data_IF_088622202028
#
_entry.id   IF_088622202028
#
_cell.length_a   1.000
_cell.length_b   1.000
_cell.length_c   1.000
_cell.angle_alpha   90.00
_cell.angle_beta   90.00
_cell.angle_gamma   90.00
#
_symmetry.space_group_name_H-M   'P 1'
#
loop_
_entity.id
_entity.type
_entity.pdbx_description
1 polymer ?
#
# COMPACT_ATOMS: atom_id res chain seq x y z
N UNK A 1 4.40 -14.01 8.93
CA UNK A 1 5.08 -13.28 7.31
C UNK A 1 6.45 -13.61 7.84
N UNK A 2 6.78 -13.22 9.29
CA UNK A 2 8.44 -13.79 9.17
C UNK A 2 8.61 -15.63 9.10
N UNK A 3 7.72 -16.54 9.44
CA UNK A 3 8.09 -17.81 9.84
C UNK A 3 7.17 -18.26 8.01
N UNK A 4 6.96 -17.77 7.02
CA UNK A 4 6.60 -17.96 5.74
C UNK A 4 6.43 -19.32 4.95
N UNK A 5 7.84 -20.09 5.33
CA UNK A 5 8.24 -20.96 4.69
C UNK A 5 7.18 -22.63 5.60
N UNK A 6 6.96 -22.21 6.50
CA UNK A 6 5.96 -23.57 7.45
C UNK A 6 4.92 -22.78 7.78
N UNK A 7 4.14 -21.40 7.01
CA UNK A 7 2.59 -21.13 7.92
C UNK A 7 1.58 -21.83 6.77
N UNK A 8 2.19 -21.08 5.70
CA UNK A 8 0.94 -21.33 4.29
C UNK A 8 0.40 -22.71 4.65
N UNK A 9 0.98 -24.12 4.42
CA UNK A 9 0.22 -25.20 4.16
C UNK A 9 -0.92 -25.07 5.23
N UNK A 10 -0.41 -24.82 6.64
CA UNK A 10 -1.53 -24.74 7.67
C UNK A 10 -2.63 -23.66 7.58
N UNK A 11 -2.74 -22.76 6.86
CA UNK A 11 -3.32 -21.95 6.22
C UNK A 11 -4.44 -21.83 5.18
N UNK A 12 -3.33 -22.62 4.16
CA UNK A 12 -4.51 -23.31 2.91
C UNK A 12 -5.43 -24.36 3.44
N UNK A 13 -5.03 -25.48 3.92
CA UNK A 13 -5.98 -26.64 5.43
C UNK A 13 -6.81 -25.92 5.56
N UNK A 14 -6.70 -24.71 6.18
CA UNK A 14 -8.02 -23.98 7.17
C UNK A 14 -8.94 -23.18 6.16
N UNK A 15 -8.42 -22.50 4.96
CA UNK A 15 -9.07 -21.77 4.19
C UNK A 15 -9.84 -22.82 3.31
N UNK A 16 -8.93 -24.23 2.51
CA UNK A 16 -9.96 -25.24 2.06
C UNK A 16 -11.25 -25.87 3.24
N UNK A 17 -10.79 -25.82 4.62
CA UNK A 17 -11.86 -26.48 5.43
C UNK A 17 -12.93 -25.65 5.37
N UNK A 18 -12.55 -24.14 5.76
CA UNK A 18 -13.40 -23.59 5.69
C UNK A 18 -14.75 -23.53 4.62
N UNK A 19 -13.84 -23.69 3.52
CA UNK A 19 -14.90 -23.42 2.41
C UNK A 19 -15.62 -24.36 1.84
N UNK A 20 -15.31 -25.61 2.56
CA UNK A 20 -16.14 -26.99 2.76
C UNK A 20 -17.18 -26.69 3.71
N UNK A 21 -16.92 -25.69 4.67
CA UNK A 21 -18.30 -25.72 5.62
C UNK A 21 -18.11 -26.58 6.76
N UNK A 22 -16.29 -26.51 6.99
CA UNK A 22 -16.35 -27.83 7.66
C UNK A 22 -15.10 -27.04 9.08
N UNK A 23 -15.23 -26.05 9.15
CA UNK A 23 -14.24 -25.27 10.06
C UNK A 23 -15.28 -24.96 11.45
N UNK A 24 -14.53 -25.43 12.33
CA UNK A 24 -14.72 -24.79 13.61
C UNK A 24 -15.02 -23.74 13.77
N UNK A 25 -16.08 -23.14 14.22
CA UNK A 25 -15.98 -21.68 14.94
C UNK A 25 -15.84 -20.56 13.73
N UNK A 26 -16.45 -21.45 12.66
CA UNK A 26 -16.57 -20.18 11.50
C UNK A 26 -17.58 -19.35 12.11
N UNK A 27 -17.23 -18.23 11.35
CA UNK A 27 -18.20 -16.83 11.94
C UNK A 27 -18.30 -16.01 10.52
N UNK A 28 -19.83 -15.43 10.21
CA UNK A 28 -19.14 -14.08 8.72
C UNK A 28 -18.48 -13.03 9.28
N UNK A 29 -17.80 -13.21 8.39
CA UNK A 29 -16.76 -11.43 8.58
C UNK A 29 -17.48 -10.61 8.39
N UNK A 30 -17.11 -9.93 9.53
CA UNK A 30 -17.78 -8.53 9.27
C UNK A 30 -16.09 -7.57 8.98
N UNK A 31 -16.41 -6.43 8.24
CA UNK A 31 -15.09 -5.35 7.69
C UNK A 31 -15.15 -4.34 8.33
N UNK A 32 -16.15 -4.45 9.02
CA UNK A 32 -15.97 -3.13 9.79
C UNK A 32 -15.48 -3.48 12.07
N UNK A 33 -15.18 -4.69 11.84
CA UNK A 33 -14.49 -5.31 13.28
C UNK A 33 -12.65 -5.15 12.37
N UNK A 34 -12.58 -5.16 11.38
CA UNK A 34 -11.22 -5.59 11.48
C UNK A 34 -10.03 -4.59 11.19
N UNK A 35 -8.91 -4.56 11.18
CA UNK A 35 -8.06 -3.34 10.95
C UNK A 35 -7.45 -3.33 9.78
N UNK A 36 -6.67 -2.89 9.47
CA UNK A 36 -5.97 -3.03 8.60
C UNK A 36 -5.07 -4.36 8.41
N UNK A 37 -4.95 -5.38 7.19
CA UNK A 37 -4.47 -6.62 7.22
C UNK A 37 -2.74 -6.91 8.29
N UNK A 38 -1.86 -5.53 8.00
CA UNK A 38 -0.64 -5.47 8.96
C UNK A 38 -1.54 -3.47 9.92
N UNK A 39 -1.54 -3.82 10.38
CA UNK A 39 -1.91 -2.63 11.37
C UNK A 39 -1.19 -1.44 11.68
N UNK A 40 0.64 -2.31 11.63
CA UNK A 40 1.42 -1.84 11.77
C UNK A 40 2.65 -2.76 11.16
N UNK A 41 3.77 -2.14 10.07
CA UNK A 41 4.60 -2.66 9.24
C UNK A 41 6.04 -2.15 9.43
N UNK A 42 7.28 -2.87 9.49
CA UNK A 42 8.54 -2.30 9.49
C UNK A 42 8.63 -1.39 8.10
N UNK A 43 7.89 -1.39 6.98
CA UNK A 43 8.07 -0.30 5.94
C UNK A 43 6.64 0.03 5.26
N UNK A 44 6.41 0.51 4.62
CA UNK A 44 5.49 1.65 3.58
C UNK A 44 6.23 2.05 2.54
N UNK A 45 6.56 1.97 1.23
CA UNK A 45 7.01 2.28 0.42
C UNK A 45 6.78 2.02 -1.02
N UNK A 46 5.74 3.48 -1.35
CA UNK A 46 4.76 3.45 -2.03
C UNK A 46 5.35 3.87 -3.58
N UNK A 47 4.53 3.64 -4.85
CA UNK A 47 5.69 4.09 -6.10
C UNK A 47 4.57 4.14 -6.57
N UNK A 48 4.69 5.24 -7.77
CA UNK A 48 3.70 5.81 -8.79
C UNK A 48 4.13 4.93 -10.06
N UNK A 49 3.51 4.10 -9.82
CA UNK A 49 3.83 2.96 -11.43
C UNK A 49 2.69 3.12 -12.41
N UNK A 50 1.86 4.10 -12.60
CA UNK A 50 0.91 4.82 -13.39
C UNK A 50 1.07 5.71 -13.96
N UNK A 51 2.12 5.71 -15.09
CA UNK A 51 3.08 7.53 -15.43
C UNK A 51 1.61 8.25 -15.49
N UNK A 52 0.64 7.69 -16.61
CA UNK A 52 -0.63 8.68 -16.61
C UNK A 52 -1.13 9.77 -15.29
N UNK A 53 -1.03 9.35 -14.21
CA UNK A 53 -1.36 9.74 -12.79
C UNK A 53 -0.31 11.06 -12.98
N UNK A 54 1.25 10.43 -12.99
CA UNK A 54 2.04 11.71 -12.27
C UNK A 54 1.83 13.00 -13.95
N UNK A 55 1.71 12.15 -15.19
CA UNK A 55 1.55 13.10 -16.14
C UNK A 55 0.07 14.38 -16.03
N UNK A 56 -1.21 13.86 -15.38
CA UNK A 56 -2.09 14.28 -15.10
C UNK A 56 -2.03 15.46 -13.84
N UNK A 57 -1.10 14.86 -12.54
CA UNK A 57 -0.44 15.84 -11.81
C UNK A 57 0.24 16.82 -12.13
N UNK A 58 0.98 16.75 -12.78
CA UNK A 58 1.84 17.94 -13.81
C UNK A 58 1.24 18.87 -14.00
N UNK A 59 0.59 17.99 -15.14
CA UNK A 59 -0.39 18.92 -16.14
C UNK A 59 -1.40 20.10 -15.26
N UNK A 60 -1.84 19.72 -14.32
CA UNK A 60 -2.58 20.55 -13.01
C UNK A 60 -2.24 21.94 -12.97
N UNK A 61 -0.64 21.55 -12.67
CA UNK A 61 0.45 22.47 -12.34
C UNK A 61 1.00 23.04 -13.16
N UNK A 62 0.79 23.18 -14.39
CA UNK A 62 1.76 23.53 -15.44
C UNK A 62 2.71 23.42 -15.50
N UNK A 63 3.47 22.23 -15.41
CA UNK A 63 4.97 21.09 -15.16
C UNK A 63 4.82 20.32 -16.11
N UNK A 64 6.31 20.05 -16.61
CA UNK A 64 6.44 18.88 -17.31
C UNK A 64 6.86 17.95 -16.78
N UNK A 65 6.49 16.59 -17.70
CA UNK A 65 6.70 15.26 -16.65
C UNK A 65 8.42 15.17 -17.03
N UNK A 66 9.48 14.70 -16.61
CA UNK A 66 10.87 14.51 -16.82
C UNK A 66 10.59 13.14 -17.33
N UNK A 67 11.66 13.43 -18.84
CA UNK A 67 11.57 11.87 -19.43
C UNK A 67 12.20 10.72 -18.73
N UNK A 68 12.95 10.94 -17.43
CA UNK A 68 13.47 9.85 -16.66
C UNK A 68 12.25 8.85 -16.19
N UNK A 69 10.64 9.21 -15.96
CA UNK A 69 9.98 8.73 -15.36
C UNK A 69 9.81 7.93 -16.12
N UNK A 70 9.53 7.95 -17.32
CA UNK A 70 8.88 7.14 -17.99
C UNK A 70 10.01 5.41 -17.94
N UNK A 71 11.32 5.20 -17.88
CA UNK A 71 12.30 4.60 -17.95
C UNK A 71 12.24 4.37 -15.99
N UNK A 72 12.59 5.01 -15.29
CA UNK A 72 12.83 5.38 -13.71
C UNK A 72 11.63 5.44 -12.79
N UNK A 73 11.32 4.29 -11.98
CA UNK A 73 10.53 4.55 -11.48
C UNK A 73 10.41 5.37 -10.31
N UNK A 74 9.28 5.89 -10.08
CA UNK A 74 9.11 6.96 -8.34
C UNK A 74 8.83 6.09 -7.28
N UNK A 75 9.43 6.27 -6.19
CA UNK A 75 9.11 5.79 -5.16
C UNK A 75 9.65 6.36 -3.55
N UNK A 76 8.66 6.73 -2.89
CA UNK A 76 8.64 7.45 -1.69
C UNK A 76 8.67 6.80 -0.18
N UNK A 77 9.05 6.93 0.68
CA UNK A 77 8.69 6.29 1.85
C UNK A 77 7.74 7.05 2.59
N UNK A 78 6.54 6.24 3.13
CA UNK A 78 5.51 6.58 4.02
C UNK A 78 5.78 6.09 5.33
N UNK A 79 4.63 6.65 5.46
CA UNK A 79 4.37 6.55 7.43
C UNK A 79 4.10 4.37 7.51
N UNK A 80 4.05 4.05 8.60
CA UNK A 80 3.46 1.88 8.34
C UNK A 80 3.60 1.99 9.96
N UNK A 81 3.67 2.45 10.63
CA UNK A 81 3.78 2.37 11.72
C UNK A 81 2.02 2.55 12.53
N UNK A 82 1.13 3.09 11.89
CA UNK A 82 -0.21 3.22 12.59
C UNK A 82 -1.60 3.60 11.20
N UNK A 83 -1.50 2.47 10.49
CA UNK A 83 -2.54 2.01 9.95
C UNK A 83 -4.04 1.73 10.27
N UNK A 84 -4.88 3.16 9.42
CA UNK A 84 -6.80 2.64 9.43
C UNK A 84 -7.13 1.21 9.10
N UNK A 85 -7.98 0.65 10.09
CA UNK A 85 -9.48 -0.61 9.23
C UNK A 85 -9.91 0.28 7.90
N UNK A 86 -10.32 -0.46 7.07
CA UNK A 86 -10.69 -0.98 5.76
C UNK A 86 -11.79 0.25 6.14
N UNK A 87 -12.83 0.05 7.49
CA UNK A 87 -14.15 1.09 7.68
C UNK A 87 -13.71 1.98 8.31
N UNK A 88 -12.61 2.25 8.69
CA UNK A 88 -12.79 3.47 9.56
C UNK A 88 -12.75 4.32 8.77
N UNK A 89 -13.29 5.83 9.62
CA UNK A 89 -12.88 7.03 8.95
C UNK A 89 -11.65 7.84 8.77
N UNK A 90 -11.22 8.06 7.39
CA UNK A 90 -9.89 9.32 7.39
C UNK A 90 -10.36 10.73 8.38
N UNK A 91 -9.84 10.23 9.77
CA UNK A 91 -9.48 11.80 10.82
C UNK A 91 -8.66 12.99 10.29
N UNK A 92 -9.03 13.92 9.77
CA UNK A 92 -7.41 14.95 9.70
C UNK A 92 -8.36 16.07 10.32
N UNK A 93 -7.48 17.17 10.96
CA UNK A 93 -7.13 18.66 11.52
C UNK A 93 -8.24 19.36 10.57
N UNK A 94 -8.46 19.29 9.54
CA UNK A 94 -8.93 20.21 8.73
C UNK A 94 -9.44 20.10 7.11
N UNK A 95 -10.44 19.62 6.79
CA UNK A 95 -10.85 19.18 5.60
C UNK A 95 -10.45 20.55 4.33
N UNK A 96 -9.91 21.70 4.97
CA UNK A 96 -9.24 22.86 3.51
C UNK A 96 -7.61 21.93 3.53
N UNK A 97 -7.25 21.28 3.78
CA UNK A 97 -5.71 20.51 3.82
C UNK A 97 -6.32 20.21 2.15
N UNK A 98 -7.11 19.60 1.91
CA UNK A 98 -7.79 18.64 0.41
C UNK A 98 -7.93 17.37 0.74
N UNK A 99 -7.94 16.92 1.28
CA UNK A 99 -8.33 15.33 1.67
C UNK A 99 -8.68 14.83 0.93
N UNK A 100 -7.87 14.38 0.19
CA UNK A 100 -8.03 13.09 -0.91
C UNK A 100 -8.00 11.96 -0.98
N UNK A 101 -8.21 10.60 -1.73
CA UNK A 101 -7.98 9.00 -1.57
C UNK A 101 -7.18 8.87 -2.96
N UNK A 102 -6.09 7.80 -2.75
CA UNK A 102 -5.53 7.00 -3.81
C UNK A 102 -5.77 5.96 -3.60
N UNK A 103 -6.83 5.26 -4.61
CA UNK A 103 -6.74 3.41 -4.73
C UNK A 103 -5.41 3.07 -5.39
N UNK A 104 -5.21 2.40 -4.62
CA UNK A 104 -3.86 1.26 -4.60
C UNK A 104 -3.79 -0.16 -5.21
N UNK A 105 -3.08 -0.69 -5.82
CA UNK A 105 -2.33 -1.99 -5.00
C UNK A 105 -1.59 -2.20 -4.23
N UNK A 106 -1.25 -2.57 -3.35
CA UNK A 106 -0.18 -2.88 -2.72
C UNK A 106 0.06 -4.32 -2.15
N UNK A 107 1.22 -4.84 -2.12
CA UNK A 107 2.00 -5.70 -2.41
C UNK A 107 2.77 -6.11 -0.72
N UNK A 108 2.67 -7.23 -0.23
CA UNK A 108 3.41 -7.52 0.89
C UNK A 108 4.12 -8.72 0.94
N UNK A 109 5.85 -8.02 0.50
CA UNK A 109 6.65 -8.91 0.36
C UNK A 109 7.05 -10.03 1.61
N UNK A 110 7.94 -11.23 1.61
CA UNK A 110 8.93 -11.69 2.55
C UNK A 110 10.13 -10.86 2.12
N UNK A 111 11.65 -11.60 2.73
CA UNK A 111 12.67 -11.06 2.85
C UNK A 111 13.39 -10.83 1.92
N UNK A 112 13.45 -10.01 0.95
CA UNK A 112 13.88 -9.09 -0.66
C UNK A 112 15.75 -8.61 -0.47
N UNK A 113 16.41 -9.44 -0.79
CA UNK A 113 18.07 -9.24 -0.39
C UNK A 113 18.36 -8.19 -1.16
N UNK A 114 19.25 -7.49 -1.09
CA UNK A 114 19.49 -6.00 -1.40
C UNK A 114 19.85 -6.44 -3.09
N UNK A 115 19.95 -5.65 -3.70
CA UNK A 115 19.73 -5.62 -5.26
C UNK A 115 19.27 -6.82 -6.37
N UNK A 116 18.34 -7.55 -5.34
CA UNK A 116 17.41 -8.25 -6.04
C UNK A 116 17.31 -7.56 -7.48
N UNK A 117 16.89 -8.73 -8.43
CA UNK A 117 16.46 -8.27 -9.76
C UNK A 117 14.96 -8.33 -9.69
N UNK A 118 14.10 -7.83 -11.01
CA UNK A 118 13.07 -7.57 -10.92
C UNK A 118 12.31 -8.81 -10.88
N UNK A 119 12.69 -9.80 -11.92
CA UNK A 119 12.31 -11.13 -12.11
C UNK A 119 12.41 -11.65 -11.00
N UNK A 120 13.41 -11.77 -10.49
CA UNK A 120 13.03 -12.36 -9.26
C UNK A 120 12.89 -11.97 -7.60
N UNK A 121 12.11 -10.76 -8.17
CA UNK A 121 11.53 -10.19 -6.76
C UNK A 121 10.05 -10.15 -6.69
N UNK A 122 9.50 -10.83 -7.93
CA UNK A 122 7.74 -11.50 -7.75
C UNK A 122 7.55 -12.66 -6.66
N UNK A 123 9.20 -13.79 -7.14
CA UNK A 123 9.34 -14.76 -6.25
C UNK A 123 9.22 -14.10 -4.64
N UNK A 124 9.58 -12.97 -4.26
CA UNK A 124 9.06 -12.21 -2.92
C UNK A 124 7.40 -12.17 -2.49
N UNK A 125 6.72 -11.69 -3.43
CA UNK A 125 5.36 -11.07 -2.84
C UNK A 125 4.69 -12.77 -2.74
N UNK A 126 4.16 -12.17 -1.02
CA UNK A 126 3.52 -13.08 -0.48
C UNK A 126 1.79 -13.40 -0.43
N UNK A 127 1.19 -11.61 -0.44
CA UNK A 127 0.18 -11.14 -0.48
C UNK A 127 -0.21 -9.97 -1.12
N UNK A 128 -1.73 -9.96 -1.82
CA UNK A 128 -1.73 -8.90 -2.24
C UNK A 128 -3.07 -8.14 -1.73
N UNK A 129 -2.73 -6.55 -1.63
CA UNK A 129 -4.30 -6.05 -0.93
C UNK A 129 -4.39 -4.56 -1.57
N UNK A 130 -5.59 -4.28 -1.27
CA UNK A 130 -5.77 -2.69 -1.89
C UNK A 130 -5.38 -1.47 -1.17
N UNK A 131 -4.94 -0.52 -1.07
CA UNK A 131 -4.60 0.66 -0.30
C UNK A 131 -5.04 1.94 -0.59
N UNK A 132 -5.70 2.92 0.18
CA UNK A 132 -5.58 3.75 0.12
C UNK A 132 -4.83 4.95 1.17
N UNK A 133 -3.83 5.40 -0.37
CA UNK A 133 -2.85 6.48 0.05
C UNK A 133 -3.64 8.02 0.51
N UNK A 134 -4.08 7.95 1.88
CA UNK A 134 -4.31 8.97 2.00
C UNK A 134 -4.00 10.58 2.06
N UNK A 135 -3.66 11.38 1.02
CA UNK A 135 -3.21 12.33 0.76
C UNK A 135 -3.58 14.09 1.17
N UNK A 136 -3.09 15.05 1.22
CA UNK A 136 -3.36 16.49 1.84
C UNK A 136 -2.78 16.86 0.89
N UNK A 137 -4.03 17.04 0.12
CA UNK A 137 -3.02 17.85 -1.63
C UNK A 137 -2.98 19.65 -1.58
N UNK A 138 -3.49 20.14 -0.56
CA UNK A 138 -3.11 21.22 -0.80
C UNK A 138 -1.71 21.88 0.08
N UNK A 139 -1.01 20.54 1.23
CA UNK A 139 0.28 20.98 1.75
C UNK A 139 1.43 20.32 0.88
N UNK A 140 0.85 19.01 0.24
CA UNK A 140 1.96 18.71 -0.83
C UNK A 140 2.83 19.77 -1.45
N UNK A 141 2.87 20.77 -2.10
CA UNK A 141 3.11 21.38 -2.89
C UNK A 141 4.44 22.58 -1.87
N UNK A 142 3.84 22.92 -1.01
CA UNK A 142 5.19 23.04 -0.18
C UNK A 142 5.93 22.30 0.78
N UNK A 143 5.41 21.11 0.99
CA UNK A 143 6.29 20.14 1.71
C UNK A 143 7.20 19.71 0.56
N UNK A 144 6.75 19.60 -0.96
CA UNK A 144 7.92 19.01 -2.16
C UNK A 144 9.28 19.93 -2.12
N UNK A 145 8.76 21.38 -1.97
CA UNK A 145 9.23 22.10 -2.20
C UNK A 145 10.58 22.61 -1.29
N UNK A 146 10.29 21.74 0.14
CA UNK A 146 11.57 21.81 1.16
C UNK A 146 12.59 20.68 0.65
N UNK A 147 12.11 19.72 -0.11
CA UNK A 147 13.40 19.02 -0.64
C UNK A 147 13.42 17.26 0.39
N UNK A 148 12.72 17.61 1.57
CA UNK A 148 12.70 16.57 2.49
C UNK A 148 11.83 15.29 2.00
N UNK A 149 11.11 15.24 0.73
CA UNK A 149 10.74 14.43 0.96
C UNK A 149 9.91 14.35 -1.26
N UNK A 150 9.48 13.07 -1.62
CA UNK A 150 8.06 13.02 -2.25
C UNK A 150 6.67 12.87 -0.99
#
# INVERSE_FOLDING_TARGET
>A
LDDWNFSPPNLEDLYTTLNQGKARHAFPFDPAQCMAPLPRAYQWADGSAYINHVELVRAARNSEVPSSFYTDPLMYQGGSDDFIGPCDPVVCASEAFGIDFEAEIAVITGDVPMQTSADDAIEAVRLVMLANDVSLRNLIPNELAKGFGF
#
